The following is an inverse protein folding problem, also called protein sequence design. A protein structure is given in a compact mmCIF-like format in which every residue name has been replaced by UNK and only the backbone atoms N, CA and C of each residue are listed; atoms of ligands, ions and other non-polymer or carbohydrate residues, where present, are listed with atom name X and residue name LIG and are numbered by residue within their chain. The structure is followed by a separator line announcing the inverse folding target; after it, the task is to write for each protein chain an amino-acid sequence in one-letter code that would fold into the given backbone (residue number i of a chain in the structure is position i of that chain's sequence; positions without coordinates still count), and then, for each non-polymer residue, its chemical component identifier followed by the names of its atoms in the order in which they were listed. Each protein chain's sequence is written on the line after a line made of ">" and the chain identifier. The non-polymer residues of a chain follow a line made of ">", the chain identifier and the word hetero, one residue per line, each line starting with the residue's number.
data_IF_844189478958
#
_entry.id   IF_844189478958
#
_cell.length_a   1.000
_cell.length_b   1.000
_cell.length_c   1.000
_cell.angle_alpha   90.00
_cell.angle_beta   90.00
_cell.angle_gamma   90.00
#
_symmetry.space_group_name_H-M   'P 1'
#
loop_
_entity.id
_entity.type
_entity.pdbx_description
1 polymer ?
#
# COMPACT_ATOMS: atom_id res chain seq x y z
N UNK A 1 4.34 3.42 10.35
CA UNK A 1 4.35 2.41 11.14
C UNK A 1 5.57 1.16 10.57
N UNK A 2 5.52 0.75 9.24
CA UNK A 2 6.36 0.07 8.51
C UNK A 2 7.84 0.88 8.44
N UNK A 3 7.87 2.06 7.77
CA UNK A 3 8.92 3.30 8.26
C UNK A 3 9.48 3.53 9.49
N UNK A 4 8.63 3.16 10.85
CA UNK A 4 9.08 3.68 11.90
C UNK A 4 9.79 2.22 12.85
N UNK A 5 10.07 1.14 12.12
CA UNK A 5 10.49 -0.18 12.75
C UNK A 5 9.73 -0.82 13.90
N UNK A 6 8.40 -0.35 13.78
CA UNK A 6 7.67 -0.84 15.05
C UNK A 6 7.79 -2.07 14.48
N UNK A 7 7.82 -3.24 15.78
CA UNK A 7 7.54 -4.36 15.38
C UNK A 7 6.52 -5.20 15.37
N UNK A 8 5.67 -5.04 14.59
CA UNK A 8 5.12 -6.07 13.38
C UNK A 8 5.16 -6.91 12.62
N UNK A 9 4.38 -7.62 12.31
CA UNK A 9 4.29 -8.88 11.61
C UNK A 9 4.41 -8.69 9.99
N UNK A 10 3.48 -7.50 9.34
CA UNK A 10 3.07 -7.25 8.26
C UNK A 10 2.39 -6.09 8.54
N UNK A 11 2.26 -5.21 7.17
CA UNK A 11 1.58 -4.14 7.25
C UNK A 11 0.33 -3.83 6.07
N UNK A 12 -0.67 -4.11 6.04
CA UNK A 12 -1.24 -3.54 4.79
C UNK A 12 -1.73 -2.00 4.15
N UNK A 13 -1.73 -0.85 3.68
CA UNK A 13 -1.78 0.14 3.21
C UNK A 13 -3.38 0.06 1.98
N UNK A 14 -4.02 0.47 2.25
CA UNK A 14 -5.08 0.15 1.47
C UNK A 14 -5.82 2.06 1.11
N UNK A 15 -5.96 2.49 0.08
CA UNK A 15 -6.02 3.91 -0.80
C UNK A 15 -4.70 4.68 0.33
N UNK A 16 -3.58 4.50 1.07
CA UNK A 16 -3.02 5.02 1.88
C UNK A 16 -2.18 5.97 1.38
N UNK A 17 -2.02 7.65 1.62
CA UNK A 17 -0.74 8.61 0.92
C UNK A 17 0.25 7.87 1.15
N UNK A 18 1.28 7.60 0.16
CA UNK A 18 2.23 6.98 -0.31
C UNK A 18 3.38 8.20 0.05
N UNK A 19 3.50 8.72 0.19
CA UNK A 19 4.39 10.19 -0.13
C UNK A 19 5.60 9.69 1.33
N UNK A 20 6.74 10.19 1.16
CA UNK A 20 7.31 10.52 1.91
C UNK A 20 8.37 12.13 1.86
N UNK A 21 8.26 12.26 2.97
CA UNK A 21 9.80 13.96 3.33
C UNK A 21 10.78 13.03 2.28
N UNK A 22 11.87 13.97 1.40
CA UNK A 22 12.89 13.51 0.93
C UNK A 22 13.76 13.58 1.71
N UNK A 23 13.86 14.22 2.39
CA UNK A 23 14.94 14.76 3.69
C UNK A 23 14.85 13.47 4.63
N UNK A 24 13.96 12.37 4.93
CA UNK A 24 13.95 10.93 5.33
C UNK A 24 15.10 10.13 4.48
N UNK A 25 15.81 9.40 5.52
CA UNK A 25 16.70 8.47 5.07
C UNK A 25 16.17 7.66 5.01
N UNK A 26 16.11 6.59 3.56
CA UNK A 26 15.74 5.72 3.30
C UNK A 26 16.34 4.18 4.03
N UNK A 27 16.22 4.14 5.62
CA UNK A 27 16.27 2.83 6.27
C UNK A 27 16.14 1.27 6.10
N UNK A 28 16.61 0.96 6.65
CA UNK A 28 16.48 -0.84 6.80
C UNK A 28 14.73 -1.35 6.84
N UNK A 29 13.79 -1.48 6.02
CA UNK A 29 12.67 -1.91 6.44
C UNK A 29 12.50 -3.84 6.67
N UNK A 30 12.26 -3.98 7.93
CA UNK A 30 12.04 -5.40 8.13
C UNK A 30 10.89 -6.02 7.92
N UNK A 31 9.93 -5.00 7.86
CA UNK A 31 8.17 -5.45 7.99
C UNK A 31 7.65 -6.01 6.59
N UNK A 32 7.39 -7.04 6.55
CA UNK A 32 6.49 -7.33 5.16
C UNK A 32 5.28 -6.00 5.07
N UNK A 33 5.48 -5.83 3.46
CA UNK A 33 4.37 -4.68 3.18
C UNK A 33 3.41 -5.22 2.16
N UNK A 34 2.24 -5.02 2.22
CA UNK A 34 0.92 -4.83 0.98
C UNK A 34 0.48 -3.27 1.09
N UNK A 35 0.91 -2.99 -0.28
CA UNK A 35 0.09 -1.41 -0.63
C UNK A 35 -0.85 -2.14 -2.03
N UNK A 36 -2.40 -1.48 -1.71
CA UNK A 36 -3.48 -2.03 -2.37
C UNK A 36 -4.07 0.01 -2.69
N UNK A 37 -3.25 0.03 -3.75
CA UNK A 37 -3.38 1.22 -4.66
C UNK A 37 -4.14 1.63 -5.63
N UNK A 38 -5.45 2.21 -5.50
CA UNK A 38 -6.44 3.09 -6.47
C UNK A 38 -5.40 3.08 -7.85
N UNK A 39 -6.01 2.75 -9.16
CA UNK A 39 -5.26 3.33 -10.36
C UNK A 39 -5.30 4.62 -10.44
N UNK A 40 -6.59 5.59 -10.02
CA UNK A 40 -6.98 7.09 -10.36
C UNK A 40 -6.61 7.88 -9.01
N UNK A 41 -6.22 7.21 -8.01
CA UNK A 41 -6.04 8.08 -6.99
C UNK A 41 -5.29 9.18 -7.35
N UNK A 42 -5.47 10.64 -7.64
CA UNK A 42 -4.75 11.86 -7.63
C UNK A 42 -3.88 12.06 -6.47
N UNK A 43 -3.80 11.58 -5.49
CA UNK A 43 -3.20 11.31 -4.44
C UNK A 43 -1.68 10.91 -4.65
N UNK A 44 -1.89 9.78 -5.60
CA UNK A 44 -0.96 9.14 -5.80
C UNK A 44 -0.21 9.30 -7.44
N UNK A 45 0.73 10.01 -7.48
CA UNK A 45 1.24 10.62 -8.44
C UNK A 45 2.39 9.96 -9.16
N UNK A 46 2.77 9.55 -10.55
CA UNK A 46 3.97 8.71 -10.59
C UNK A 46 5.19 9.11 -10.02
N UNK A 47 5.58 10.12 -9.51
CA UNK A 47 7.01 10.58 -8.87
C UNK A 47 6.48 9.60 -7.53
N UNK A 48 5.34 9.74 -6.62
CA UNK A 48 4.93 9.66 -5.57
C UNK A 48 5.36 7.99 -5.32
N UNK A 49 4.72 6.72 -6.40
CA UNK A 49 4.78 5.87 -6.61
C UNK A 49 6.24 5.36 -6.92
N UNK A 50 6.88 5.98 -7.59
CA UNK A 50 8.51 5.72 -7.73
C UNK A 50 9.14 6.34 -6.68
N UNK A 51 8.84 7.04 -6.14
CA UNK A 51 9.54 6.92 -4.80
C UNK A 51 9.49 6.23 -3.80
N UNK A 52 8.35 6.05 -3.41
CA UNK A 52 7.95 4.62 -2.92
C UNK A 52 8.88 3.67 -3.63
N UNK A 53 9.07 2.83 -4.53
CA UNK A 53 9.40 1.71 -5.06
C UNK A 53 10.65 1.98 -4.65
N UNK A 54 11.42 3.36 -5.01
CA UNK A 54 12.93 3.56 -4.56
C UNK A 54 12.95 3.02 -3.20
N UNK A 55 12.21 4.05 -2.18
CA UNK A 55 12.44 3.83 -0.79
C UNK A 55 12.37 2.47 -0.80
N UNK A 56 11.24 1.39 -0.86
CA UNK A 56 10.78 -0.17 -0.63
C UNK A 56 12.46 -1.06 -1.23
N UNK A 57 12.92 -0.71 -2.18
CA UNK A 57 13.83 -1.41 -2.74
C UNK A 57 14.81 -1.28 -1.92
N UNK A 58 15.49 0.37 -1.56
CA UNK A 58 16.89 0.99 -1.01
C UNK A 58 16.85 0.52 0.44
N UNK A 59 15.27 0.29 0.83
CA UNK A 59 15.23 -0.14 2.27
C UNK A 59 15.21 -2.08 2.67
N UNK A 60 15.27 -2.20 1.52
CA UNK A 60 15.49 -4.12 1.21
C UNK A 60 14.19 -4.12 1.53
N UNK A 61 12.94 -4.31 1.37
CA UNK A 61 11.46 -4.14 2.33
C UNK A 61 11.48 -5.58 1.29
N UNK A 62 10.72 -6.70 1.85
CA UNK A 62 10.01 -7.02 1.26
C UNK A 62 8.32 -7.02 1.09
N UNK A 63 8.00 -6.56 -0.18
CA UNK A 63 7.04 -5.90 -0.39
C UNK A 63 6.47 -5.87 -2.29
N UNK A 64 4.96 -5.83 -2.08
CA UNK A 64 3.69 -6.17 -3.22
C UNK A 64 3.06 -4.81 -3.47
N UNK A 65 2.86 -4.59 -4.38
CA UNK A 65 1.79 -3.22 -4.63
C UNK A 65 1.17 -3.73 -5.72
N UNK A 66 -0.73 -3.57 -5.66
CA UNK A 66 -1.51 -4.11 -6.46
C UNK A 66 -2.48 -2.92 -6.32
N UNK A 67 -2.43 -2.44 -8.00
CA UNK A 67 -3.18 -1.38 -8.95
C UNK A 67 -4.28 -2.04 -9.30
N UNK A 68 -5.37 -1.79 -8.50
CA UNK A 68 -6.59 -1.36 -9.14
C UNK A 68 -6.71 -0.53 -10.02
N UNK A 69 -7.58 -1.01 -11.12
CA UNK A 69 -8.13 -0.19 -12.49
C UNK A 69 -8.91 1.02 -12.00
N UNK A 70 -9.60 1.90 -12.72
CA UNK A 70 -10.74 2.21 -12.73
C UNK A 70 -10.84 2.51 -11.30
N UNK A 71 -10.52 2.81 -10.44
CA UNK A 71 -10.36 3.02 -8.69
C UNK A 71 -9.59 4.15 -8.49
N UNK A 72 -10.69 5.37 -7.73
CA UNK A 72 -10.18 6.43 -7.19
C UNK A 72 -10.37 5.77 -5.66
N UNK A 73 -9.65 7.01 -4.90
CA UNK A 73 -9.18 6.95 -2.82
C UNK A 73 -9.89 5.97 -2.81
N UNK A 74 -11.19 6.23 -2.35
CA UNK A 74 -11.96 5.74 -1.92
C UNK A 74 -13.17 4.32 -2.05
N UNK A 75 -11.89 3.62 -3.21
CA UNK A 75 -12.88 2.70 -3.69
C UNK A 75 -13.67 1.56 -2.68
N UNK A 76 -12.84 1.33 -1.55
CA UNK A 76 -13.26 0.43 -0.65
C UNK A 76 -14.68 1.06 0.61
N UNK A 77 -15.04 1.57 0.32
CA UNK A 77 -16.19 2.37 1.09
C UNK A 77 -17.49 2.61 0.86
N UNK A 78 -18.70 1.79 0.74
CA UNK A 78 -19.64 1.26 0.49
C UNK A 78 -20.61 2.56 0.40
N UNK A 79 -20.38 3.84 1.26
CA UNK A 79 -20.79 5.06 1.35
C UNK A 79 -20.45 6.19 0.40
N UNK A 80 -18.85 5.75 -0.17
CA UNK A 80 -18.80 6.82 -1.48
C UNK A 80 -19.04 6.97 -2.51
N UNK A 81 -19.29 7.82 -3.41
CA UNK A 81 -19.41 7.73 -4.59
C UNK A 81 -18.37 7.02 -5.75
N UNK A 82 -17.33 6.84 -5.25
CA UNK A 82 -16.15 6.28 -5.90
C UNK A 82 -16.01 4.37 -5.36
N UNK A 83 -17.16 4.23 -4.83
CA UNK A 83 -16.81 3.10 -4.45
C UNK A 83 -16.99 1.55 -4.93
N UNK A 84 -16.25 0.73 -5.57
CA UNK A 84 -16.27 -0.01 -6.45
C UNK A 84 -16.39 -1.52 -5.93
N UNK A 85 -17.43 -2.05 -5.70
CA UNK A 85 -17.57 -3.50 -5.00
C UNK A 85 -16.87 -4.62 -5.75
N UNK A 86 -16.75 -4.73 -6.60
CA UNK A 86 -15.88 -5.78 -6.88
C UNK A 86 -14.25 -5.75 -6.97
N UNK A 87 -13.56 -4.61 -7.34
CA UNK A 87 -12.55 -4.05 -6.78
C UNK A 87 -12.07 -4.20 -5.37
N UNK A 88 -13.34 -3.57 -4.43
CA UNK A 88 -13.20 -3.90 -2.98
C UNK A 88 -12.63 -5.45 -2.55
N UNK A 89 -13.81 -6.53 -3.33
CA UNK A 89 -14.00 -7.65 -3.20
C UNK A 89 -12.34 -8.01 -3.34
N UNK A 90 -11.65 -7.72 -4.73
CA UNK A 90 -10.40 -7.95 -4.55
C UNK A 90 -9.59 -7.55 -3.63
N UNK A 91 -9.20 -6.55 -3.27
CA UNK A 91 -8.49 -5.95 -2.41
C UNK A 91 -8.88 -6.85 -0.90
N UNK A 92 -10.28 -6.91 -0.42
CA UNK A 92 -10.06 -7.73 0.69
C UNK A 92 -9.15 -9.18 0.75
N UNK A 93 -9.79 -9.97 -0.63
CA UNK A 93 -8.87 -11.05 -1.02
C UNK A 93 -7.35 -11.17 -1.11
N UNK A 94 -7.04 -10.17 -1.51
CA UNK A 94 -5.30 -10.01 -1.32
C UNK A 94 -4.70 -9.77 0.19
N UNK A 95 -5.49 -8.42 1.03
CA UNK A 95 -5.32 -8.60 1.87
C UNK A 95 -5.81 -9.93 2.69
N UNK A 96 -6.38 -10.70 2.98
CA UNK A 96 -6.74 -11.88 3.19
C UNK A 96 -5.36 -12.96 3.24
N UNK A 97 -4.85 -12.98 2.00
CA UNK A 97 -3.91 -14.08 1.53
C UNK A 97 -2.67 -13.32 1.78
N UNK A 98 -2.37 -12.19 1.90
CA UNK A 98 -1.32 -11.53 2.56
C UNK A 98 -1.10 -12.16 4.29
N UNK A 99 -2.00 -11.68 5.10
CA UNK A 99 -2.25 -11.80 6.54
C UNK A 99 -2.68 -13.43 6.71
N UNK A 100 -2.56 -14.36 5.98
CA UNK A 100 -2.39 -15.56 6.05
C UNK A 100 -1.68 -16.26 6.14
N UNK A 101 -0.21 -15.54 5.18
CA UNK A 101 1.00 -15.29 4.97
C UNK A 101 1.76 -14.99 6.42
N UNK A 102 1.49 -13.93 6.93
CA UNK A 102 2.42 -13.43 7.84
C UNK A 102 1.79 -13.87 9.52
N UNK A 103 0.64 -13.88 9.54
CA UNK A 103 0.32 -14.54 10.93
C UNK A 103 0.20 -16.15 11.01
N UNK A 104 1.23 -16.78 10.73
CA UNK A 104 1.41 -18.21 10.72
C UNK A 104 2.15 -18.25 11.66
#
# INVERSE_FOLDING_TARGET
>A
MARAGFDVKGVVSIHGGLGKDESRPNNLIKTKILIENPAEDAGVTPEVMNGLIKEMNEGKADWQIITYAYCKHTFTDPKSADYNELMSKRAWNHTLLFLKEVLK
#
